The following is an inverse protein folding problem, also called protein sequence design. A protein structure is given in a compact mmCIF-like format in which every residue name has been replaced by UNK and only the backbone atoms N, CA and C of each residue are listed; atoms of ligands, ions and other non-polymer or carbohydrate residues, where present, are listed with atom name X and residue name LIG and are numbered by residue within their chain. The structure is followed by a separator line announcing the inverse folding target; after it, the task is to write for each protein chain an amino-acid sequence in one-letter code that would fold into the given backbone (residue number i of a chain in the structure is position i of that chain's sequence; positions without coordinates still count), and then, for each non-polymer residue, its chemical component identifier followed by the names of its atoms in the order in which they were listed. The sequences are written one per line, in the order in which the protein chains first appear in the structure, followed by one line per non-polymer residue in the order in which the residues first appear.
data_IF_459904423398
#
_entry.id   IF_459904423398
#
_cell.length_a   1.000
_cell.length_b   1.000
_cell.length_c   1.000
_cell.angle_alpha   90.00
_cell.angle_beta   90.00
_cell.angle_gamma   90.00
#
_symmetry.space_group_name_H-M   'P 1'
#
loop_
_entity.id
_entity.type
_entity.pdbx_description
1 polymer ?
#
# COMPACT_ATOMS: atom_id res chain seq x y z
N UNK A 1 -17.20 6.16 -0.48
CA UNK A 1 -15.64 6.54 -0.63
C UNK A 1 -14.69 6.24 0.98
N UNK A 2 -14.45 5.77 1.60
CA UNK A 2 -14.12 5.34 2.78
C UNK A 2 -12.48 5.37 2.79
N UNK A 3 -11.62 6.39 4.00
CA UNK A 3 -10.43 6.45 4.43
C UNK A 3 -10.10 4.79 4.78
N UNK A 4 -9.06 3.72 4.65
CA UNK A 4 -8.54 3.12 5.21
C UNK A 4 -7.52 4.10 6.48
N UNK A 5 -7.58 3.29 7.87
CA UNK A 5 -6.83 3.61 9.22
C UNK A 5 -5.53 3.76 8.87
N UNK A 6 -4.62 1.98 8.24
CA UNK A 6 -3.47 2.27 8.33
C UNK A 6 -3.15 1.51 6.53
N UNK A 7 -2.31 1.75 6.33
CA UNK A 7 -1.80 1.14 4.68
C UNK A 7 -1.88 -0.01 4.53
N UNK A 8 -1.74 -1.06 5.58
CA UNK A 8 -1.65 -2.15 5.33
C UNK A 8 -3.25 -2.45 5.11
N UNK A 9 -4.37 -1.86 5.56
CA UNK A 9 -5.77 -2.18 5.16
C UNK A 9 -6.12 -1.71 3.90
N UNK A 10 -5.39 -0.27 3.68
CA UNK A 10 -5.31 0.15 2.48
C UNK A 10 -4.71 -0.90 1.10
N UNK A 11 -3.60 -1.60 1.32
CA UNK A 11 -3.34 -2.58 0.42
C UNK A 11 -4.09 -3.59 0.46
N UNK A 12 -4.48 -4.54 1.81
CA UNK A 12 -5.23 -5.61 1.67
C UNK A 12 -6.53 -5.09 0.79
N UNK A 13 -7.19 -4.58 1.23
CA UNK A 13 -8.61 -3.83 -0.35
C UNK A 13 -8.38 -3.88 -1.58
N UNK A 14 -7.13 -3.24 -1.73
CA UNK A 14 -6.54 -2.59 -3.09
C UNK A 14 -6.38 -3.85 -3.82
N UNK A 15 -5.90 -4.73 -3.21
CA UNK A 15 -5.54 -6.44 -3.83
C UNK A 15 -6.87 -7.11 -4.17
N UNK A 16 -7.92 -6.66 -3.11
CA UNK A 16 -8.97 -7.16 -3.22
C UNK A 16 -10.10 -6.33 -4.40
N UNK A 17 -10.01 -5.22 -4.50
CA UNK A 17 -10.77 -4.69 -5.63
C UNK A 17 -10.37 -4.94 -7.28
N UNK A 18 -8.96 -5.23 -7.14
CA UNK A 18 -8.11 -5.48 -8.38
C UNK A 18 -8.06 -6.96 -9.15
N UNK A 19 -8.16 -8.35 -8.34
CA UNK A 19 -8.24 -9.38 -8.22
C UNK A 19 -9.55 -9.58 -8.46
N UNK A 20 -11.07 -9.08 -8.06
CA UNK A 20 -12.42 -9.04 -8.51
C UNK A 20 -12.56 -8.66 -10.14
N UNK A 21 -11.66 -6.90 -10.19
CA UNK A 21 -11.92 -6.53 -11.22
C UNK A 21 -10.63 -5.92 -12.31
N UNK A 22 -9.80 -6.47 -12.55
CA UNK A 22 -8.28 -5.94 -12.67
C UNK A 22 -9.08 -4.87 -14.18
N UNK A 23 -9.59 -4.86 -14.57
CA UNK A 23 -9.90 -4.43 -16.15
C UNK A 23 -10.63 -3.04 -15.42
N UNK A 24 -10.94 -3.06 -14.44
CA UNK A 24 -11.99 -2.08 -14.22
C UNK A 24 -11.47 -1.14 -13.18
N UNK A 25 -10.26 -1.66 -12.37
CA UNK A 25 -9.37 -0.98 -11.14
C UNK A 25 -8.66 0.15 -12.00
N UNK A 26 -9.00 1.19 -11.15
CA UNK A 26 -7.85 2.43 -11.21
C UNK A 26 -7.37 2.99 -9.95
N UNK A 27 -5.94 3.55 -10.28
CA UNK A 27 -5.74 4.69 -9.01
C UNK A 27 -5.32 6.26 -9.49
N UNK A 28 -5.62 6.48 -8.34
CA UNK A 28 -5.55 8.00 -8.65
C UNK A 28 -4.92 8.88 -7.69
N UNK A 29 -3.76 9.19 -7.65
CA UNK A 29 -2.45 10.07 -6.47
C UNK A 29 -2.85 11.58 -6.84
N UNK A 30 -3.51 12.51 -5.81
CA UNK A 30 -4.08 13.60 -5.74
C UNK A 30 -2.65 14.55 -4.75
N UNK A 31 -1.93 15.56 -5.02
CA UNK A 31 -1.36 16.30 -4.57
C UNK A 31 -2.73 17.53 -3.81
N UNK A 32 -2.83 17.65 -2.57
CA UNK A 32 -3.69 17.97 -2.26
C UNK A 32 -1.89 20.07 -1.25
N UNK A 33 -2.35 20.81 -2.47
CA UNK A 33 -1.36 22.12 -2.39
C UNK A 33 -1.63 22.79 -0.49
N UNK A 34 -3.10 22.73 -0.15
CA UNK A 34 -3.40 23.54 1.12
C UNK A 34 -3.26 22.58 2.18
N UNK A 35 -3.14 21.75 1.99
CA UNK A 35 -3.05 20.57 3.51
C UNK A 35 -1.54 19.78 3.99
N UNK A 36 -1.18 19.91 2.49
CA UNK A 36 0.00 19.52 2.53
C UNK A 36 0.47 18.29 2.23
N UNK A 37 -0.88 17.16 1.98
CA UNK A 37 -0.77 16.23 2.01
C UNK A 37 -0.96 15.22 0.67
N UNK A 38 -1.09 13.86 0.30
CA UNK A 38 -1.09 13.18 -1.09
C UNK A 38 -1.80 11.86 -0.64
N UNK A 39 -3.18 12.40 -1.18
CA UNK A 39 -4.31 11.28 -1.36
C UNK A 39 -3.92 10.54 -2.36
N UNK A 40 -4.27 9.13 -1.89
CA UNK A 40 -4.55 8.53 -3.11
C UNK A 40 -5.55 7.39 -2.89
N UNK A 41 -6.39 6.75 -4.02
CA UNK A 41 -8.02 6.19 -3.99
C UNK A 41 -7.59 5.17 -4.91
N UNK A 42 -8.16 4.15 -4.79
CA UNK A 42 -8.06 2.91 -5.82
C UNK A 42 -9.74 2.58 -5.77
N UNK A 43 -10.04 2.02 -7.03
CA UNK A 43 -11.70 1.94 -7.45
C UNK A 43 -11.72 1.23 -8.60
N UNK A 44 -12.50 0.02 -9.13
CA UNK A 44 -13.36 -0.24 -9.66
C UNK A 44 -14.86 0.41 -10.21
N UNK A 45 -15.33 1.48 -9.94
CA UNK A 45 -16.38 2.32 -9.54
C UNK A 45 -17.72 1.51 -8.96
N UNK A 46 -17.11 0.56 -7.85
CA UNK A 46 -18.33 -0.08 -7.54
C UNK A 46 -17.64 0.09 -6.20
N UNK A 47 -16.96 -0.05 -5.80
CA UNK A 47 -15.96 -0.06 -4.51
C UNK A 47 -14.92 1.22 -4.19
N UNK A 48 -14.48 1.59 -3.40
CA UNK A 48 -13.89 2.71 -3.47
C UNK A 48 -13.00 3.20 -2.07
N UNK A 49 -11.52 2.77 -2.19
CA UNK A 49 -10.98 2.81 -0.50
C UNK A 49 -9.98 4.16 -1.01
N UNK A 50 -9.26 5.14 0.32
CA UNK A 50 -8.91 6.27 0.16
C UNK A 50 -7.71 6.07 0.96
N UNK A 51 -6.64 6.36 1.08
CA UNK A 51 -5.78 6.60 1.92
C UNK A 51 -4.83 8.43 1.90
N UNK A 52 -5.21 8.88 3.31
CA UNK A 52 -4.31 9.80 3.27
C UNK A 52 -2.81 9.97 4.07
N UNK A 53 -1.79 10.10 3.26
CA UNK A 53 -0.32 10.27 3.11
C UNK A 53 0.19 11.54 3.63
N UNK A 54 1.05 11.70 4.37
CA UNK A 54 1.90 13.09 5.21
C UNK A 54 3.06 13.22 4.55
N UNK A 55 3.72 14.12 4.66
CA UNK A 55 4.34 14.68 3.79
C UNK A 55 5.67 14.08 4.15
N UNK A 56 6.08 13.46 5.39
CA UNK A 56 7.68 13.46 5.59
C UNK A 56 7.93 11.76 5.84
N UNK A 57 7.31 10.83 5.19
CA UNK A 57 8.51 9.37 5.25
C UNK A 57 7.20 8.54 3.76
N UNK A 58 6.38 8.94 3.23
CA UNK A 58 5.35 8.38 2.01
C UNK A 58 5.14 7.96 1.02
N UNK A 59 6.75 8.92 0.45
CA UNK A 59 7.27 9.04 -0.85
C UNK A 59 7.56 7.61 -1.45
N UNK A 60 8.26 6.69 -0.59
CA UNK A 60 8.43 4.82 -0.66
C UNK A 60 6.90 3.98 -0.54
N UNK A 61 6.57 4.25 -0.06
CA UNK A 61 4.99 3.67 -0.19
C UNK A 61 4.03 4.21 -1.03
N UNK A 62 4.16 5.18 -1.81
CA UNK A 62 3.51 5.89 -3.19
C UNK A 62 4.85 4.99 -4.62
N UNK A 63 6.36 5.17 -4.12
CA UNK A 63 6.46 4.40 -5.03
C UNK A 63 6.59 2.72 -5.27
N UNK A 64 6.35 2.17 -3.95
CA UNK A 64 6.10 0.47 -3.91
C UNK A 64 4.51 0.52 -4.75
N UNK A 65 3.75 1.33 -4.06
CA UNK A 65 1.81 1.06 -4.74
C UNK A 65 2.28 1.49 -6.48
N UNK A 66 3.16 2.28 -6.94
CA UNK A 66 3.51 2.31 -8.42
C UNK A 66 3.88 0.88 -8.87
N UNK A 67 4.97 0.54 -8.82
CA UNK A 67 5.41 -0.78 -8.83
C UNK A 67 4.56 -2.05 -9.41
N UNK A 68 3.66 -1.91 -7.61
CA UNK A 68 2.79 -3.25 -7.65
C UNK A 68 1.79 -2.92 -8.76
N UNK A 69 1.29 -1.82 -9.17
CA UNK A 69 0.31 -1.65 -9.94
C UNK A 69 0.58 -2.05 -11.49
N UNK A 70 2.55 -1.20 -11.96
CA UNK A 70 2.95 -1.81 -13.53
C UNK A 70 2.95 -2.82 -13.36
N UNK A 71 3.46 -3.86 -12.53
CA UNK A 71 3.51 -5.38 -12.43
C UNK A 71 2.18 -5.77 -12.70
N UNK A 72 0.99 -5.81 -11.84
CA UNK A 72 -0.43 -6.28 -11.65
C UNK A 72 -0.86 -5.94 -13.39
N UNK A 73 -0.60 -4.35 -13.96
CA UNK A 73 -1.19 -4.54 -15.28
C UNK A 73 0.16 -4.90 -16.44
N UNK A 74 0.31 -5.54 -16.23
CA UNK A 74 1.95 -6.37 -17.25
C UNK A 74 1.72 -7.82 -17.09
N UNK A 75 1.28 -8.57 -15.94
CA UNK A 75 0.99 -10.00 -15.75
C UNK A 75 0.19 -10.53 -16.78
N UNK A 76 0.05 -11.22 -17.25
CA UNK A 76 -0.38 -12.16 -18.24
C UNK A 76 -1.18 -13.52 -17.44
N UNK A 77 -0.69 -13.67 -16.02
CA UNK A 77 -1.06 -14.48 -15.51
C UNK A 77 -1.91 -14.64 -14.55
N UNK A 78 -3.38 -14.33 -14.88
CA UNK A 78 -4.86 -13.96 -13.82
C UNK A 78 -4.28 -15.01 -12.30
N UNK A 79 -3.94 -16.03 -12.57
CA UNK A 79 -3.29 -17.00 -11.31
C UNK A 79 -1.82 -16.54 -10.31
N UNK A 80 -1.12 -15.93 -10.81
CA UNK A 80 -0.32 -15.67 -9.93
C UNK A 80 -0.54 -14.92 -8.46
N UNK A 81 0.06 -15.23 -7.37
CA UNK A 81 -0.55 -15.04 -6.35
C UNK A 81 0.33 -13.15 -6.37
N UNK A 82 -0.50 -12.37 -6.56
CA UNK A 82 0.13 -10.54 -6.54
C UNK A 82 1.50 -10.65 -5.50
N UNK A 83 2.72 -10.45 -5.69
CA UNK A 83 3.89 -10.80 -5.01
C UNK A 83 3.83 -9.35 -4.22
N UNK A 84 3.56 -9.55 -2.65
CA UNK A 84 3.43 -8.74 -1.87
C UNK A 84 4.69 -8.70 -0.95
N UNK A 85 6.16 -8.91 -1.83
CA UNK A 85 7.34 -8.15 -0.79
C UNK A 85 7.22 -6.74 -0.24
N UNK A 86 6.71 -6.96 0.43
CA UNK A 86 6.91 -5.21 1.17
C UNK A 86 8.05 -5.38 2.02
N UNK A 87 8.78 -4.63 2.14
CA UNK A 87 10.23 -4.22 2.40
C UNK A 87 9.60 -4.53 4.48
N UNK A 88 9.93 -5.36 4.79
CA UNK A 88 9.93 -5.37 6.22
C UNK A 88 10.62 -4.39 6.75
N UNK A 89 10.71 -3.13 6.85
CA UNK A 89 11.22 -1.97 7.73
C UNK A 89 10.83 -2.30 9.06
N UNK A 90 11.88 -3.45 9.68
CA UNK A 90 11.78 -3.38 10.79
C UNK A 90 12.51 -2.41 11.59
N UNK A 91 11.48 -1.62 12.07
CA UNK A 91 11.82 -0.35 13.75
C UNK A 91 12.57 -1.32 14.74
N UNK A 92 14.06 -1.26 14.49
CA UNK A 92 14.77 -2.25 15.33
C UNK A 92 15.47 -0.65 16.25
N UNK A 93 14.20 -0.28 16.98
CA UNK A 93 14.55 1.08 17.91
C UNK A 93 14.51 0.31 19.17
N UNK A 94 14.94 -0.15 20.18
CA UNK A 94 14.72 -0.14 22.00
C UNK A 94 14.37 -1.59 22.06
N UNK A 95 15.10 -2.68 22.00
CA UNK A 95 15.40 -3.36 23.35
C UNK A 95 16.60 -3.70 23.45
N UNK A 96 17.25 -3.08 24.43
CA UNK A 96 19.07 -3.65 24.52
C UNK A 96 19.11 -4.82 26.14
N UNK A 97 19.66 -5.54 25.85
CA UNK A 97 20.54 -6.70 26.87
C UNK A 97 19.60 -7.00 27.86
N UNK A 98 18.76 -8.29 27.97
CA UNK A 98 19.45 -9.10 29.30
C UNK A 98 18.43 -10.43 29.10
N UNK A 99 19.62 -11.40 28.79
CA UNK A 99 19.51 -12.52 28.91
C UNK A 99 20.73 -13.09 28.63
N UNK A 100 21.52 -12.55 30.03
CA UNK A 100 22.11 -13.30 30.87
C UNK A 100 21.87 -15.14 30.48
N UNK A 101 23.27 -15.67 30.96
CA UNK A 101 23.70 -16.89 31.47
C UNK A 101 22.49 -18.21 31.05
N UNK A 102 23.21 -19.03 30.75
CA UNK A 102 24.65 -19.97 31.33
C UNK A 102 24.30 -21.28 30.82
N UNK A 103 25.91 -22.09 29.74
CA UNK A 103 26.47 -22.90 30.93
C UNK A 103 27.44 -23.74 29.86
#
# INVERSE_FOLDING_TARGET
MVYAESWNDFIHTTRNIISKSPDKTRYVIKLHRPSETIIVKVTDNNNSIMYKLDKNDNMKKIEELNSLFLMWGTSENTNEPFPLKMNKITDKGTIDQKMKKTK
#
